data_IF_330571883877
#
_entry.id   IF_330571883877
#
_cell.length_a   1.000
_cell.length_b   1.000
_cell.length_c   1.000
_cell.angle_alpha   90.00
_cell.angle_beta   90.00
_cell.angle_gamma   90.00
#
_symmetry.space_group_name_H-M   'P 1'
#
loop_
_entity.id
_entity.type
_entity.pdbx_description
1 polymer ?
#
# COMPACT_ATOMS: atom_id res chain seq x y z
N UNK A 1 -8.37 10.01 10.32
CA UNK A 1 -7.54 9.93 10.02
C UNK A 1 -6.61 8.21 10.00
N UNK A 2 -6.77 8.03 11.31
CA UNK A 2 -6.37 6.62 11.94
C UNK A 2 -6.46 5.13 10.93
N UNK A 3 -7.58 5.52 10.65
CA UNK A 3 -8.42 4.27 9.72
C UNK A 3 -7.56 3.95 8.18
N UNK A 4 -7.17 5.33 7.70
CA UNK A 4 -6.72 5.48 6.76
C UNK A 4 -5.13 4.81 6.38
N UNK A 5 -4.72 5.19 7.83
CA UNK A 5 -3.03 4.62 7.95
C UNK A 5 -3.22 3.17 8.51
N UNK A 6 -3.96 3.27 9.26
CA UNK A 6 -4.23 1.43 9.14
C UNK A 6 -4.13 0.72 7.99
N UNK A 7 -4.89 0.89 7.21
CA UNK A 7 -5.49 0.38 5.91
C UNK A 7 -4.22 0.80 4.82
N UNK A 8 -3.53 1.44 4.97
CA UNK A 8 -2.11 1.70 4.63
C UNK A 8 -1.20 0.71 5.10
N UNK A 9 -1.19 0.76 5.78
CA UNK A 9 -0.41 -0.94 6.79
C UNK A 9 -0.56 -1.95 6.06
N UNK A 10 -2.03 -2.15 6.27
CA UNK A 10 -2.64 -3.44 5.67
C UNK A 10 -1.68 -4.32 4.26
N UNK A 11 -2.36 -2.92 3.26
CA UNK A 11 -2.10 -3.21 2.03
C UNK A 11 -0.86 -3.06 1.56
N UNK A 12 0.10 -2.30 2.42
CA UNK A 12 1.50 -2.04 2.53
C UNK A 12 2.35 -3.49 2.77
N UNK A 13 1.71 -3.84 4.32
CA UNK A 13 1.71 -5.87 4.79
C UNK A 13 1.44 -6.66 3.76
N UNK A 14 0.86 -6.74 2.91
CA UNK A 14 0.66 -7.77 1.31
C UNK A 14 1.42 -7.38 0.67
N UNK A 15 1.72 -6.14 0.29
CA UNK A 15 2.29 -6.02 -0.96
C UNK A 15 4.00 -6.78 -0.91
N UNK A 16 4.31 -6.39 0.39
CA UNK A 16 5.97 -6.91 1.05
C UNK A 16 5.83 -8.36 0.66
N UNK A 17 4.48 -9.51 1.60
CA UNK A 17 4.71 -10.56 1.36
C UNK A 17 5.14 -10.67 -0.15
N UNK A 18 3.72 -10.53 -1.17
CA UNK A 18 3.54 -10.68 -2.07
C UNK A 18 5.08 -10.08 -2.99
N UNK A 19 5.80 -9.23 -2.91
CA UNK A 19 6.61 -8.73 -3.49
C UNK A 19 7.93 -10.03 -3.00
N UNK A 20 8.03 -10.12 -1.69
CA UNK A 20 9.18 -10.89 -1.86
C UNK A 20 8.90 -12.67 -2.19
N UNK A 21 7.58 -12.85 -2.39
CA UNK A 21 7.43 -14.34 -2.92
C UNK A 21 7.95 -14.29 -4.30
N UNK A 22 7.65 -13.47 -5.38
CA UNK A 22 8.45 -12.89 -6.51
C UNK A 22 9.77 -13.00 -6.33
N UNK A 23 10.34 -12.01 -5.62
CA UNK A 23 11.34 -11.99 -5.80
C UNK A 23 12.57 -13.08 -5.72
N UNK A 24 11.53 -13.93 -4.00
CA UNK A 24 13.29 -15.07 -3.42
C UNK A 24 12.38 -16.63 -4.35
N UNK A 25 11.35 -16.96 -4.74
CA UNK A 25 10.63 -18.10 -5.14
C UNK A 25 10.28 -17.97 -6.48
N UNK A 26 10.62 -16.42 -7.05
CA UNK A 26 10.20 -16.29 -8.55
C UNK A 26 8.56 -16.81 -9.31
N UNK A 27 8.26 -16.52 -8.09
CA UNK A 27 6.70 -16.56 -8.22
C UNK A 27 5.43 -15.23 -9.00
N UNK A 28 5.43 -15.76 -10.52
CA UNK A 28 4.55 -14.78 -11.33
C UNK A 28 3.40 -14.11 -10.32
N UNK A 29 3.05 -15.30 -10.69
CA UNK A 29 1.40 -14.76 -10.19
C UNK A 29 1.13 -14.09 -8.93
N UNK A 30 2.41 -14.01 -8.04
CA UNK A 30 2.63 -12.86 -6.54
C UNK A 30 3.39 -11.55 -6.94
N UNK A 31 4.01 -11.89 -8.27
CA UNK A 31 4.24 -10.10 -8.94
C UNK A 31 3.04 -9.60 -9.50
N UNK A 32 1.89 -10.26 -9.58
CA UNK A 32 0.89 -9.65 -10.07
C UNK A 32 0.48 -8.61 -9.14
N UNK A 33 -0.01 -9.67 -8.05
CA UNK A 33 -0.91 -8.94 -6.59
C UNK A 33 0.05 -8.17 -5.91
N UNK A 34 1.65 -8.40 -6.29
CA UNK A 34 2.62 -7.13 -5.41
C UNK A 34 2.09 -5.62 -6.30
N UNK A 35 2.04 -5.96 -8.13
CA UNK A 35 1.86 -4.90 -8.40
C UNK A 35 0.57 -4.41 -8.24
N UNK A 36 -0.45 -4.88 -8.34
CA UNK A 36 -2.26 -4.75 -7.62
C UNK A 36 -1.89 -3.60 -6.20
N UNK A 37 -1.06 -4.43 -5.79
CA UNK A 37 -1.29 -3.61 -4.15
C UNK A 37 -0.35 -2.21 -4.20
N UNK A 38 0.32 -2.26 -4.79
CA UNK A 38 1.18 -1.02 -5.00
C UNK A 38 0.46 0.19 -5.73
N UNK A 39 -0.65 -0.20 -6.78
CA UNK A 39 -1.37 0.77 -6.96
C UNK A 39 -2.03 1.23 -6.13
N UNK A 40 -2.81 0.09 -5.21
CA UNK A 40 -3.72 0.64 -4.14
C UNK A 40 -2.93 1.57 -3.31
N UNK A 41 -1.70 1.41 -2.75
CA UNK A 41 -1.30 1.81 -1.61
C UNK A 41 -0.44 3.82 -2.30
N UNK A 42 -0.61 3.29 -3.78
CA UNK A 42 -0.35 4.72 -4.14
C UNK A 42 -2.04 5.40 -4.11
N UNK A 43 -2.90 5.42 -4.27
CA UNK A 43 -4.00 5.81 -4.19
C UNK A 43 -4.12 6.06 -2.89
N UNK A 44 -3.94 5.22 -1.88
CA UNK A 44 -3.73 5.71 -0.14
C UNK A 44 -2.82 6.50 0.39
N UNK A 45 -1.96 6.42 -0.44
CA UNK A 45 -1.15 7.79 -0.02
C UNK A 45 -1.32 9.24 -0.38
N UNK A 46 -2.00 9.18 -1.79
CA UNK A 46 -2.56 10.14 -2.32
C UNK A 46 -3.82 10.94 -1.26
N UNK A 47 -5.03 10.07 -0.95
CA UNK A 47 -5.90 10.12 0.37
C UNK A 47 -5.23 10.60 1.42
N UNK A 48 -4.26 9.96 1.54
CA UNK A 48 -3.29 10.06 3.49
C UNK A 48 -2.80 12.19 3.10
N UNK A 49 -2.10 12.26 1.96
CA UNK A 49 -1.50 13.33 1.83
C UNK A 49 -2.66 15.09 2.18
N UNK A 50 -3.89 14.36 1.16
CA UNK A 50 -4.52 15.35 1.14
C UNK A 50 -5.86 15.51 2.67
N UNK A 51 -5.80 14.14 3.42
CA UNK A 51 -5.93 14.24 4.71
C UNK A 51 -4.79 15.12 5.73
N UNK A 52 -4.11 14.70 5.67
CA UNK A 52 -2.87 15.63 6.60
C UNK A 52 -2.68 16.78 6.08
N UNK A 53 -2.78 17.39 5.06
CA UNK A 53 -3.17 18.79 4.51
C UNK A 53 -4.15 19.43 5.12
N UNK A 54 -5.44 18.79 5.59
CA UNK A 54 -6.59 19.23 6.15
C UNK A 54 -6.43 19.53 7.48
N UNK A 55 -6.03 18.11 8.33
CA UNK A 55 -5.74 18.21 9.49
C UNK A 55 -4.46 19.11 9.94
N UNK A 56 -3.64 20.03 8.93
CA UNK A 56 -2.76 20.32 9.53
C UNK A 56 -3.78 22.36 9.33
N UNK A 57 -4.50 22.65 8.85
CA UNK A 57 -5.48 23.45 8.57
C UNK A 57 -5.93 23.85 9.97
N UNK A 58 -5.87 22.91 10.99
CA UNK A 58 -7.11 23.78 11.99
C UNK A 58 -6.16 24.05 13.14
#
# INVERSE_FOLDING_TARGET
MKELVDKIAEVYANFQKEAAAQVENGNKAAGTRARKASLEIEKLMKSFRKASLEAAKK
#
